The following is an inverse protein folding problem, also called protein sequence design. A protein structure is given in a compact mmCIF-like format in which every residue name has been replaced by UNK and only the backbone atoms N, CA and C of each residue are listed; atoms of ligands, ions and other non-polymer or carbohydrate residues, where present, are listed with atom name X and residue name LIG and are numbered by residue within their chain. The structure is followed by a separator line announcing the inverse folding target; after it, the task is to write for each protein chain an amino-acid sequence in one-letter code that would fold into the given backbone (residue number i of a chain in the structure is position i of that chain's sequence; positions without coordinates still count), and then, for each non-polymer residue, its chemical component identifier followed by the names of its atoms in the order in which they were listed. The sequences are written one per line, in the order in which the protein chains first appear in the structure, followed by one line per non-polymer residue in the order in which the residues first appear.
data_IF_120914330034
#
_entry.id   IF_120914330034
#
_cell.length_a   1.000
_cell.length_b   1.000
_cell.length_c   1.000
_cell.angle_alpha   90.00
_cell.angle_beta   90.00
_cell.angle_gamma   90.00
#
_symmetry.space_group_name_H-M   'P 1'
#
loop_
_entity.id
_entity.type
_entity.pdbx_description
1 polymer ?
#
# COMPACT_ATOMS: atom_id res chain seq x y z
N UNK A 1 19.42 -7.49 6.73
CA UNK A 1 18.56 -8.01 5.66
C UNK A 1 18.07 -6.84 5.53
N UNK A 2 18.04 -6.17 3.76
CA UNK A 2 17.65 -4.66 3.23
C UNK A 2 16.17 -5.32 2.56
N UNK A 3 14.96 -4.80 3.97
CA UNK A 3 13.63 -5.25 3.13
C UNK A 3 12.89 -4.25 2.22
N UNK A 4 12.25 -3.86 1.44
CA UNK A 4 11.59 -2.77 0.67
C UNK A 4 10.35 -3.00 0.97
N UNK A 5 9.57 -2.11 1.74
CA UNK A 5 8.07 -2.55 1.46
C UNK A 5 7.33 -1.31 1.69
N UNK A 6 6.02 -1.00 0.81
CA UNK A 6 5.13 -0.72 0.84
C UNK A 6 4.80 0.29 2.24
N UNK A 7 4.75 1.42 1.88
CA UNK A 7 4.31 2.67 2.81
C UNK A 7 3.39 2.27 3.78
N UNK A 8 2.17 1.41 3.52
CA UNK A 8 1.14 0.85 4.58
C UNK A 8 1.57 -0.16 5.65
N UNK A 9 2.55 -0.87 4.96
CA UNK A 9 3.00 -2.04 5.80
C UNK A 9 4.16 -1.56 7.07
N UNK A 10 4.34 -0.17 7.15
CA UNK A 10 5.32 0.04 7.84
C UNK A 10 4.89 -0.18 9.42
N UNK A 11 4.23 0.00 9.97
CA UNK A 11 3.62 -0.23 11.46
C UNK A 11 3.66 -1.51 11.69
N UNK A 12 3.08 -2.60 10.84
CA UNK A 12 2.60 -3.76 11.21
C UNK A 12 4.20 -4.53 11.31
N UNK A 13 4.62 -3.96 9.86
CA UNK A 13 6.40 -4.69 9.77
C UNK A 13 7.46 -3.86 10.63
N UNK A 14 7.01 -2.85 11.18
CA UNK A 14 8.63 -2.47 12.48
C UNK A 14 8.01 -3.65 14.06
N UNK A 15 6.88 -4.10 14.14
CA UNK A 15 6.74 -4.53 15.29
C UNK A 15 6.39 -6.31 14.81
N UNK A 16 6.34 -6.96 13.44
CA UNK A 16 7.59 -7.99 13.14
C UNK A 16 8.69 -7.87 13.32
N UNK A 17 9.41 -6.96 12.24
CA UNK A 17 10.35 -7.19 12.53
C UNK A 17 11.40 -6.95 14.28
N UNK A 18 10.60 -5.91 15.14
CA UNK A 18 11.31 -6.45 16.71
C UNK A 18 10.97 -7.62 17.11
N UNK A 19 9.89 -8.16 16.74
CA UNK A 19 9.51 -9.87 17.40
C UNK A 19 10.54 -10.66 17.11
N UNK A 20 10.86 -10.57 15.84
CA UNK A 20 12.16 -11.40 15.00
C UNK A 20 13.21 -11.73 15.31
N UNK A 21 14.07 -10.32 15.32
CA UNK A 21 14.89 -9.44 16.05
C UNK A 21 15.08 -10.12 17.46
N UNK A 22 14.20 -9.73 17.95
CA UNK A 22 14.14 -10.34 19.79
C UNK A 22 14.93 -12.32 19.73
N UNK A 23 14.10 -13.14 18.76
CA UNK A 23 14.71 -14.53 18.64
C UNK A 23 15.84 -14.67 17.60
N UNK A 24 16.15 -13.69 17.16
CA UNK A 24 17.12 -14.01 16.01
C UNK A 24 17.97 -12.81 15.95
N UNK A 25 18.43 -12.67 17.15
CA UNK A 25 19.58 -11.63 17.62
C UNK A 25 20.77 -11.13 16.65
N UNK A 26 20.83 -12.03 16.05
CA UNK A 26 22.45 -12.05 14.69
C UNK A 26 22.10 -11.58 13.52
N UNK A 27 20.57 -11.28 13.84
CA UNK A 27 19.93 -10.63 11.86
C UNK A 27 19.28 -9.23 12.66
N UNK A 28 19.77 -8.03 11.65
CA UNK A 28 19.27 -7.44 11.91
C UNK A 28 18.62 -6.66 10.38
N UNK A 29 17.00 -6.19 10.60
CA UNK A 29 16.14 -5.74 9.72
C UNK A 29 15.79 -4.47 9.36
N UNK A 30 16.42 -4.11 8.17
CA UNK A 30 16.29 -2.82 7.86
C UNK A 30 15.14 -2.33 7.01
N UNK A 31 14.41 -1.18 7.00
CA UNK A 31 13.35 -1.36 6.04
C UNK A 31 13.14 0.04 5.01
N UNK A 32 13.53 -0.37 3.81
CA UNK A 32 13.08 1.03 2.99
C UNK A 32 11.76 1.17 2.64
N UNK A 33 11.00 2.15 2.85
CA UNK A 33 9.13 2.17 2.94
C UNK A 33 8.76 3.72 2.07
N UNK A 34 8.45 3.09 1.41
CA UNK A 34 7.43 4.23 -0.18
C UNK A 34 7.13 3.18 -0.55
N UNK A 35 5.67 4.17 -1.94
CA UNK A 35 5.09 3.60 -2.78
C UNK A 35 5.80 2.44 -3.06
N UNK A 36 4.46 0.96 -3.90
CA UNK A 36 5.51 0.20 -4.65
C UNK A 36 5.97 0.39 -5.63
N UNK A 37 5.73 1.60 -6.65
CA UNK A 37 6.08 1.41 -7.75
C UNK A 37 7.73 2.31 -7.72
N UNK A 38 7.84 3.33 -6.70
CA UNK A 38 9.19 4.14 -6.44
C UNK A 38 10.17 2.77 -6.10
N UNK A 39 9.49 1.62 -4.93
CA UNK A 39 10.83 0.94 -4.62
C UNK A 39 10.80 -0.26 -5.75
N UNK A 40 9.99 -0.53 -6.47
CA UNK A 40 10.36 -1.63 -7.77
C UNK A 40 11.64 -0.59 -8.86
N UNK A 41 11.66 0.71 -8.81
CA UNK A 41 12.15 1.64 -9.66
C UNK A 41 13.63 1.71 -8.81
N UNK A 42 13.67 1.39 -7.62
CA UNK A 42 15.20 1.53 -6.90
C UNK A 42 15.57 0.01 -7.45
N UNK A 43 14.88 -1.15 -6.98
CA UNK A 43 15.64 -2.07 -7.37
C UNK A 43 15.89 -2.43 -8.95
N UNK A 44 15.07 -1.88 -9.59
CA UNK A 44 15.78 -2.16 -10.92
C UNK A 44 16.50 -1.70 -11.28
N UNK A 45 17.28 -0.39 -10.78
CA UNK A 45 18.15 0.56 -10.44
C UNK A 45 19.27 -0.10 -10.12
N UNK A 46 19.29 -0.86 -9.43
CA UNK A 46 20.08 -1.83 -8.83
C UNK A 46 20.71 -1.38 -7.18
N UNK A 47 19.61 -0.78 -6.72
CA UNK A 47 19.41 -0.69 -5.05
C UNK A 47 19.97 -2.21 -4.60
N UNK A 48 20.39 -2.55 -3.52
CA UNK A 48 20.32 -3.46 -2.68
C UNK A 48 18.97 -3.95 -1.90
N UNK A 49 18.57 -5.03 -1.99
CA UNK A 49 17.27 -5.72 -1.39
C UNK A 49 17.45 -7.07 -1.28
N UNK A 50 16.72 -7.30 -0.53
CA UNK A 50 16.79 -8.98 0.10
C UNK A 50 15.18 -8.97 -0.08
N UNK A 51 14.54 -8.61 0.13
CA UNK A 51 12.65 -9.03 0.33
C UNK A 51 12.00 -7.50 -0.37
N UNK A 52 11.01 -7.73 -1.02
CA UNK A 52 10.42 -6.82 -1.67
C UNK A 52 8.95 -7.32 -1.39
N UNK A 53 7.78 -6.79 -0.49
CA UNK A 53 6.73 -6.96 -0.10
C UNK A 53 5.68 -5.44 -0.81
N UNK A 54 5.11 -5.91 -1.95
CA UNK A 54 4.76 -4.79 -2.72
C UNK A 54 3.14 -4.84 -2.47
N UNK A 55 2.41 -3.38 -2.39
CA UNK A 55 1.21 -3.41 -1.94
C UNK A 55 0.13 -3.79 -3.64
N UNK A 56 0.51 -4.20 -4.34
CA UNK A 56 0.10 -4.49 -5.07
C UNK A 56 0.72 -5.57 -6.28
N UNK A 57 -0.41 -6.13 -6.80
CA UNK A 57 0.38 -7.47 -7.59
C UNK A 57 1.20 -6.98 -8.73
N UNK A 58 0.81 -5.91 -9.73
CA UNK A 58 1.20 -5.37 -10.89
C UNK A 58 2.90 -5.08 -11.16
N UNK A 59 3.13 -4.22 -9.54
CA UNK A 59 5.02 -4.05 -9.22
C UNK A 59 5.28 -5.45 -9.15
N UNK A 60 4.93 -6.63 -8.83
CA UNK A 60 5.22 -8.07 -7.96
C UNK A 60 5.55 -8.89 -9.87
N UNK A 61 4.17 -8.56 -10.74
CA UNK A 61 4.52 -9.42 -12.14
C UNK A 61 5.67 -8.66 -13.01
N UNK A 62 5.76 -6.77 -12.58
CA UNK A 62 7.16 -6.44 -13.13
C UNK A 62 8.47 -7.04 -12.68
N UNK A 63 8.61 -6.91 -11.46
CA UNK A 63 10.18 -7.32 -10.93
C UNK A 63 10.29 -8.83 -11.29
N UNK A 64 9.01 -10.11 -11.66
CA UNK A 64 8.91 -11.20 -11.64
C UNK A 64 9.98 -11.26 -13.69
N UNK A 65 8.53 -10.54 -14.31
CA UNK A 65 9.26 -10.27 -15.70
C UNK A 65 10.59 -9.85 -15.90
N UNK A 66 10.98 -9.06 -15.17
CA UNK A 66 12.26 -8.41 -15.30
C UNK A 66 13.53 -9.79 -14.78
N UNK A 67 13.00 -10.36 -14.25
CA UNK A 67 13.90 -11.56 -13.73
C UNK A 67 14.80 -11.22 -12.37
N UNK A 68 13.92 -10.85 -11.73
CA UNK A 68 14.69 -10.64 -10.27
C UNK A 68 14.37 -10.93 -9.22
N UNK A 69 12.83 -11.60 -9.26
CA UNK A 69 12.53 -12.64 -8.06
C UNK A 69 13.21 -13.77 -8.41
N UNK A 70 13.48 -14.24 -7.14
CA UNK A 70 13.97 -15.77 -7.05
C UNK A 70 13.08 -17.03 -6.93
N UNK A 71 13.29 -17.58 -7.84
CA UNK A 71 11.88 -18.95 -7.92
C UNK A 71 11.60 -19.52 -7.09
N UNK A 72 9.64 -19.24 -6.75
CA UNK A 72 9.32 -20.23 -5.75
C UNK A 72 9.28 -19.01 -4.28
N UNK A 73 9.56 -18.18 -4.60
CA UNK A 73 9.48 -17.57 -3.11
C UNK A 73 8.67 -16.29 -2.99
N UNK A 74 7.80 -16.20 -4.14
CA UNK A 74 6.53 -15.10 -4.31
C UNK A 74 5.66 -15.97 -3.52
N UNK A 75 4.67 -14.95 -2.36
CA UNK A 75 3.18 -15.22 -1.69
C UNK A 75 2.74 -14.51 -1.60
N UNK A 76 1.22 -14.32 -1.90
CA UNK A 76 0.10 -13.51 -1.13
C UNK A 76 0.30 -13.54 0.29
N UNK A 77 0.17 -12.41 0.83
CA UNK A 77 0.35 -12.48 2.31
C UNK A 77 -0.58 -11.66 2.56
N UNK A 78 -1.29 -10.19 2.37
CA UNK A 78 -2.46 -9.66 3.12
C UNK A 78 -3.43 -9.37 2.16
N UNK A 79 -4.92 -9.26 2.30
CA UNK A 79 -5.76 -8.33 1.21
C UNK A 79 -5.59 -6.81 2.30
N UNK A 80 -6.18 -5.78 1.06
CA UNK A 80 -6.54 -4.13 2.11
C UNK A 80 -7.75 -3.46 1.65
N UNK A 81 -8.25 -2.90 1.83
CA UNK A 81 -9.61 -2.19 1.63
C UNK A 81 -8.72 -0.10 1.55
N UNK A 82 -9.57 0.08 0.39
CA UNK A 82 -9.67 1.53 0.08
C UNK A 82 -10.56 2.11 1.37
N UNK A 83 -10.22 2.93 1.97
CA UNK A 83 -11.31 3.55 2.87
C UNK A 83 -11.25 5.24 2.32
N UNK A 84 -12.45 5.86 2.39
CA UNK A 84 -12.47 7.69 2.31
C UNK A 84 -12.28 7.87 3.44
N UNK A 85 -11.78 8.94 3.88
CA UNK A 85 -11.10 9.28 5.52
C UNK A 85 -11.25 10.81 5.26
N UNK A 86 -11.75 11.22 6.48
CA UNK A 86 -11.26 13.31 7.18
C UNK A 86 -11.42 13.15 8.13
N UNK A 87 -11.10 14.47 8.71
CA UNK A 87 -10.57 14.65 9.82
C UNK A 87 -11.56 14.11 11.01
N UNK A 88 -12.04 14.21 12.31
CA UNK A 88 -12.94 13.44 13.25
C UNK A 88 -14.54 14.38 12.85
N UNK A 89 -13.92 15.30 13.37
CA UNK A 89 -14.66 16.72 13.37
C UNK A 89 -15.23 17.41 12.24
N UNK A 90 -14.55 16.79 10.85
CA UNK A 90 -14.84 17.35 10.03
C UNK A 90 -16.54 17.13 9.83
N UNK A 91 -17.17 18.36 9.07
CA UNK A 91 -18.70 18.63 9.05
C UNK A 91 -18.85 18.62 7.07
N UNK A 92 -17.67 17.67 6.45
CA UNK A 92 -17.85 17.42 5.29
C UNK A 92 -19.20 16.52 4.69
N UNK A 93 -19.61 17.00 3.48
CA UNK A 93 -20.79 16.74 2.99
C UNK A 93 -20.56 15.11 2.15
N UNK A 94 -19.07 14.59 2.24
CA UNK A 94 -18.91 13.46 1.74
C UNK A 94 -19.24 12.37 2.08
N UNK A 95 -19.76 11.28 2.00
CA UNK A 95 -19.84 10.20 1.98
C UNK A 95 -19.30 8.96 2.16
N UNK A 96 -18.90 8.99 0.21
CA UNK A 96 -17.99 8.10 0.06
C UNK A 96 -17.82 8.45 -1.23
N UNK A 97 -17.12 7.40 -2.15
CA UNK A 97 -16.49 7.88 -3.31
C UNK A 97 -17.61 7.79 -4.31
N UNK A 98 -18.58 8.01 -4.16
CA UNK A 98 -19.75 8.64 -5.08
C UNK A 98 -20.04 10.17 -5.01
N UNK A 99 -19.90 10.84 -4.27
CA UNK A 99 -19.89 12.49 -3.88
C UNK A 99 -18.20 13.06 -3.16
N UNK A 100 -17.52 12.26 -4.22
CA UNK A 100 -16.03 13.00 -4.15
C UNK A 100 -16.31 14.47 -4.51
N UNK A 101 -17.46 14.51 -5.38
CA UNK A 101 -17.44 15.44 -5.83
C UNK A 101 -18.06 17.45 -4.61
N UNK A 102 -18.61 16.85 -3.98
CA UNK A 102 -18.91 17.80 -2.64
C UNK A 102 -17.75 17.76 -1.23
N UNK A 103 -16.40 17.67 -1.93
CA UNK A 103 -15.39 17.81 -1.43
C UNK A 103 -14.81 19.45 -1.47
N UNK A 104 -14.66 20.09 -0.67
CA UNK A 104 -13.47 21.27 -0.83
C UNK A 104 -12.37 21.48 -1.54
N UNK A 105 -11.37 19.82 -1.18
CA UNK A 105 -9.69 19.16 -0.97
C UNK A 105 -9.71 17.92 -1.20
N UNK A 106 -9.24 17.22 -2.00
CA UNK A 106 -8.69 15.64 -1.72
C UNK A 106 -7.67 15.52 -2.30
N UNK A 107 -6.61 14.69 -0.88
CA UNK A 107 -5.63 14.08 -1.03
C UNK A 107 -5.81 12.55 -1.44
N UNK A 108 -5.07 12.62 -3.06
CA UNK A 108 -4.94 11.27 -3.81
C UNK A 108 -3.72 11.07 -4.14
N UNK A 109 -3.71 9.35 -3.92
CA UNK A 109 -1.76 9.10 -4.04
C UNK A 109 -1.57 9.21 -5.72
N UNK A 110 -1.07 9.13 -6.89
CA UNK A 110 -0.68 9.32 -7.78
C UNK A 110 -1.26 7.73 -8.19
N UNK A 111 -1.60 7.87 -9.84
CA UNK A 111 -2.05 6.50 -10.35
C UNK A 111 -0.81 5.16 -10.53
N UNK A 112 0.45 5.85 -10.14
CA UNK A 112 1.55 4.32 -10.21
C UNK A 112 1.73 4.04 -8.88
N UNK A 113 0.61 4.55 -7.81
CA UNK A 113 0.87 4.01 -6.42
C UNK A 113 0.04 2.89 -6.30
N UNK A 114 0.19 2.24 -5.31
CA UNK A 114 -1.25 1.08 -5.55
C UNK A 114 -2.57 1.60 -4.83
N UNK A 115 -2.58 2.44 -3.41
CA UNK A 115 -4.06 2.77 -3.19
C UNK A 115 -4.40 3.84 -4.32
N UNK A 116 -4.02 4.92 -5.04
CA UNK A 116 -4.27 5.88 -6.37
C UNK A 116 -4.86 4.78 -7.25
N UNK A 117 -4.51 3.89 -8.15
CA UNK A 117 -4.79 2.37 -8.95
C UNK A 117 -6.26 2.25 -8.38
N UNK A 118 -6.05 1.75 -6.97
CA UNK A 118 -7.48 0.86 -6.46
C UNK A 118 -8.52 1.99 -6.77
N UNK A 119 -8.68 3.48 -5.61
CA UNK A 119 -9.02 4.57 -6.12
C UNK A 119 -9.55 4.77 -7.18
N UNK A 120 -8.95 4.68 -8.14
CA UNK A 120 -8.92 5.76 -10.22
C UNK A 120 -10.21 4.18 -10.83
N UNK A 121 -9.50 2.64 -10.13
CA UNK A 121 -10.64 1.49 -10.63
C UNK A 121 -11.79 1.75 -10.18
N UNK A 122 -12.09 1.82 -8.29
CA UNK A 122 -13.21 1.96 -7.81
C UNK A 122 -14.51 3.12 -8.37
N UNK A 123 -13.49 4.01 -8.91
CA UNK A 123 -14.40 5.59 -9.70
C UNK A 123 -14.80 4.78 -10.93
N UNK A 124 -13.50 4.06 -11.49
CA UNK A 124 -14.20 3.75 -12.92
C UNK A 124 -15.65 2.34 -13.01
N UNK A 125 -15.20 2.03 -11.90
CA UNK A 125 -16.83 0.68 -12.15
C UNK A 125 -17.73 1.70 -11.41
N UNK A 126 -17.73 2.61 -10.08
CA UNK A 126 -18.94 3.86 -10.02
C UNK A 126 -19.36 4.62 -11.39
N UNK A 127 -18.42 4.34 -12.44
CA UNK A 127 -18.99 5.36 -13.64
C UNK A 127 -19.04 6.53 -13.54
N UNK A 128 -18.19 6.81 -12.25
CA UNK A 128 -17.18 8.41 -12.67
C UNK A 128 -16.15 8.56 -13.83
N UNK A 129 -15.54 7.36 -13.68
CA UNK A 129 -14.22 8.05 -14.44
C UNK A 129 -14.44 6.80 -16.10
N UNK A 130 -14.57 7.66 -16.80
CA UNK A 130 -13.78 6.66 -18.27
C UNK A 130 -13.38 4.97 -17.98
N UNK A 131 -14.06 4.43 -18.41
CA UNK A 131 -13.07 2.97 -18.46
C UNK A 131 -11.92 3.03 -19.39
N UNK A 132 -10.78 2.52 -18.59
CA UNK A 132 -9.46 2.40 -19.42
C UNK A 132 -9.02 0.50 -19.14
N UNK A 133 -8.44 0.33 -19.73
CA UNK A 133 -7.28 -1.14 -19.52
C UNK A 133 -6.90 -1.14 -18.07
N UNK A 134 -6.01 -0.19 -17.79
CA UNK A 134 -5.67 -0.16 -17.03
C UNK A 134 -5.65 1.22 -16.05
N UNK A 135 -6.23 1.55 -15.08
CA UNK A 135 -6.42 2.91 -14.26
C UNK A 135 -5.72 3.77 -13.40
N UNK A 136 -4.14 2.84 -13.82
CA UNK A 136 -2.91 3.39 -13.34
C UNK A 136 -2.68 4.94 -14.26
N UNK A 137 -2.94 4.68 -15.39
CA UNK A 137 -2.31 5.92 -16.46
C UNK A 137 -3.41 6.69 -16.56
N UNK A 138 -4.55 6.98 -15.39
CA UNK A 138 -5.93 7.92 -15.24
C UNK A 138 -4.98 9.09 -14.49
N UNK A 139 -4.71 10.29 -14.97
CA UNK A 139 -3.98 11.12 -13.96
C UNK A 139 -4.89 11.88 -13.28
N UNK A 140 -4.52 12.95 -12.35
CA UNK A 140 -5.23 13.42 -11.05
C UNK A 140 -5.69 14.62 -11.97
N UNK A 141 -5.33 14.93 -12.92
CA UNK A 141 -6.11 16.02 -13.51
C UNK A 141 -7.58 15.40 -14.22
N UNK A 142 -7.25 14.26 -14.83
CA UNK A 142 -8.42 13.47 -15.61
C UNK A 142 -9.59 13.34 -14.30
N UNK A 143 -9.03 12.58 -12.83
CA UNK A 143 -9.91 12.88 -12.21
C UNK A 143 -10.74 14.21 -11.01
N UNK A 144 -9.67 15.28 -11.54
CA UNK A 144 -10.52 16.59 -10.98
C UNK A 144 -11.39 16.63 -11.68
N UNK A 145 -11.26 16.45 -13.29
CA UNK A 145 -11.89 17.02 -14.26
C UNK A 145 -13.43 16.11 -14.09
N UNK A 146 -13.45 14.84 -13.54
CA UNK A 146 -14.65 14.01 -13.40
C UNK A 146 -15.31 14.42 -12.31
N UNK A 147 -14.44 14.95 -11.21
CA UNK A 147 -15.36 15.40 -9.99
C UNK A 147 -16.12 16.67 -10.02
N UNK A 148 -15.49 17.40 -11.73
CA UNK A 148 -16.32 18.89 -11.74
C UNK A 148 -14.99 20.11 -11.26
N UNK A 149 -13.76 19.52 -11.40
CA UNK A 149 -12.66 20.64 -11.24
C UNK A 149 -11.96 20.76 -9.95
N UNK A 150 -12.51 19.66 -8.72
CA UNK A 150 -12.17 19.69 -7.85
C UNK A 150 -10.69 19.86 -7.41
N UNK A 151 -9.98 20.52 -6.41
CA UNK A 151 -9.13 20.41 -6.04
C UNK A 151 -8.34 19.53 -5.67
N UNK A 152 -6.86 18.80 -6.37
CA UNK A 152 -6.54 17.31 -5.72
C UNK A 152 -4.96 17.54 -5.33
N UNK A 153 -4.89 17.20 -4.32
CA UNK A 153 -3.15 17.48 -3.62
C UNK A 153 -2.90 15.86 -3.69
N UNK A 154 -2.03 15.88 -5.14
CA UNK A 154 -1.56 14.62 -5.89
C UNK A 154 -0.57 13.93 -4.39
N UNK A 155 -0.48 12.59 -3.76
CA UNK A 155 0.57 12.44 -2.89
C UNK A 155 1.47 11.39 -3.54
N UNK A 156 2.01 11.31 -2.99
CA UNK A 156 3.42 10.35 -3.52
C UNK A 156 3.30 8.79 -3.43
N UNK A 157 2.56 8.51 -2.03
CA UNK A 157 2.21 7.22 -1.24
C UNK A 157 1.01 7.46 0.20
N UNK A 158 0.45 6.74 0.53
CA UNK A 158 -0.29 6.53 1.61
C UNK A 158 -0.19 7.12 3.05
N UNK A 159 1.16 7.28 3.13
CA UNK A 159 1.25 7.43 4.68
C UNK A 159 0.71 9.39 4.44
N UNK A 160 1.37 9.85 3.51
CA UNK A 160 1.43 11.13 2.88
C UNK A 160 -0.56 11.79 2.88
N UNK A 161 -1.40 11.29 2.15
CA UNK A 161 -2.27 11.33 1.76
C UNK A 161 -3.05 11.63 3.74
N UNK A 162 -2.44 9.66 4.64
CA UNK A 162 -3.10 10.58 5.52
C UNK A 162 -2.57 11.85 6.42
N UNK A 163 -1.02 11.83 6.37
CA UNK A 163 -0.87 13.55 7.14
C UNK A 163 -1.43 14.64 6.56
N UNK A 164 -2.01 14.63 5.06
CA UNK A 164 -2.73 16.19 3.95
C UNK A 164 -4.12 16.26 5.03
N UNK A 165 -4.63 14.97 5.41
CA UNK A 165 -5.93 14.57 6.10
C UNK A 165 -5.91 15.23 7.59
N UNK A 166 -4.97 14.48 7.86
CA UNK A 166 -4.69 14.84 9.47
C UNK A 166 -4.26 16.02 9.82
N UNK A 167 -3.38 16.78 9.01
CA UNK A 167 -3.16 18.29 9.22
C UNK A 167 -3.95 19.37 8.81
N UNK A 168 -4.64 18.91 8.29
CA UNK A 168 -6.14 19.50 7.45
C UNK A 168 -5.83 20.19 6.62
N UNK A 169 -4.72 19.99 5.52
CA UNK A 169 -4.32 20.56 4.21
C UNK A 169 -5.50 20.02 3.19
N UNK A 170 -5.98 19.40 3.57
CA UNK A 170 -7.03 18.50 2.72
C UNK A 170 -8.14 18.13 3.07
N UNK A 171 -9.37 18.29 2.89
CA UNK A 171 -10.73 17.87 3.93
C UNK A 171 -11.14 16.30 3.73
N UNK A 172 -10.57 15.87 2.43
CA UNK A 172 -11.51 14.25 2.43
C UNK A 172 -9.53 13.37 2.00
N UNK A 173 -9.51 12.33 1.78
CA UNK A 173 -8.28 11.82 1.52
C UNK A 173 -9.14 10.22 1.21
N UNK A 174 -8.08 9.63 0.23
CA UNK A 174 -8.03 8.19 0.21
C UNK A 174 -7.05 7.04 0.31
N UNK A 175 -7.49 6.30 1.52
CA UNK A 175 -6.40 5.30 1.76
C UNK A 175 -6.69 4.17 2.27
N UNK A 176 -5.73 3.15 2.79
CA UNK A 176 -6.21 1.92 3.00
C UNK A 176 -6.51 1.65 4.66
N UNK A 177 -7.77 0.76 4.96
CA UNK A 177 -7.95 0.48 5.78
C UNK A 177 -6.99 0.49 7.32
N UNK A 178 -5.77 0.01 6.82
CA UNK A 178 -4.64 -0.47 7.89
C UNK A 178 -4.08 0.53 7.99
N UNK A 179 -4.23 1.67 7.32
CA UNK A 179 -3.53 2.89 7.62
C UNK A 179 -4.03 3.52 9.02
N UNK A 180 -5.89 3.57 8.64
CA UNK A 180 -6.18 4.42 10.18
C UNK A 180 -6.19 3.64 11.17
N UNK A 181 -4.79 2.26 11.69
CA UNK A 181 -4.54 2.25 13.09
C UNK A 181 -3.61 3.26 13.39
N UNK A 182 -3.63 3.27 14.58
CA UNK A 182 -3.45 4.67 15.81
C UNK A 182 -4.17 6.10 15.15
N UNK A 183 -4.90 6.46 14.60
CA UNK A 183 -5.26 7.54 14.23
C UNK A 183 -7.19 7.52 14.36
N UNK A 184 -7.70 6.68 15.29
CA UNK A 184 -9.15 6.69 15.48
C UNK A 184 -9.61 7.51 16.22
N UNK A 185 -8.97 8.37 16.98
CA UNK A 185 -8.95 9.90 17.39
C UNK A 185 -9.09 10.81 16.74
N UNK A 186 -8.15 10.99 15.54
CA UNK A 186 -8.40 11.63 14.87
C UNK A 186 -8.75 12.32 13.51
N UNK A 187 -9.10 10.85 13.06
CA UNK A 187 -10.05 10.45 11.61
C UNK A 187 -11.34 9.86 11.82
N UNK A 188 -12.15 9.68 10.84
CA UNK A 188 -13.10 9.16 10.62
C UNK A 188 -13.48 8.60 9.42
N UNK A 189 -13.87 7.51 9.29
CA UNK A 189 -13.56 6.78 7.72
C UNK A 189 -15.13 7.10 7.19
N UNK A 190 -15.38 7.40 6.36
CA UNK A 190 -16.49 8.11 5.64
C UNK A 190 -17.31 6.92 4.95
N UNK A 191 -16.25 5.75 4.29
CA UNK A 191 -16.68 5.20 3.23
C UNK A 191 -15.65 3.62 3.41
N UNK A 192 -15.69 2.64 3.88
CA UNK A 192 -15.03 1.27 3.45
C UNK A 192 -15.06 0.57 1.97
N UNK A 193 -14.37 1.06 1.26
CA UNK A 193 -14.79 0.73 -0.64
C UNK A 193 -15.39 -0.97 -0.24
N UNK A 194 -15.96 -1.22 -0.82
CA UNK A 194 -16.10 -2.85 -1.15
C UNK A 194 -14.96 -3.15 -2.70
N UNK A 195 -14.50 -4.64 -2.03
CA UNK A 195 -13.95 -5.57 -3.04
C UNK A 195 -14.71 -5.54 -4.37
N UNK A 196 -16.07 -5.75 -4.38
CA UNK A 196 -16.96 -5.60 -5.78
C UNK A 196 -16.03 -4.24 -6.96
N UNK A 197 -15.64 -2.57 -6.32
CA UNK A 197 -14.99 -1.96 -6.66
C UNK A 197 -13.89 -1.92 -7.06
N UNK A 198 -13.31 -2.25 -6.31
CA UNK A 198 -11.57 -1.89 -6.62
C UNK A 198 -10.94 -3.28 -6.67
N UNK A 199 -11.49 -4.43 -7.08
CA UNK A 199 -10.80 -5.81 -6.91
C UNK A 199 -10.23 -6.31 -5.74
N UNK A 200 -9.64 -7.62 -5.58
CA UNK A 200 -8.79 -7.84 -4.57
C UNK A 200 -7.52 -7.16 -4.55
N UNK A 201 -7.27 -6.38 -2.99
CA UNK A 201 -5.73 -5.89 -2.88
C UNK A 201 -4.87 -6.42 -2.19
N UNK A 202 -4.43 -7.49 -3.16
CA UNK A 202 -3.58 -8.13 -2.44
C UNK A 202 -1.80 -7.67 -2.85
N UNK A 203 -0.98 -8.01 -1.81
CA UNK A 203 0.26 -7.85 -1.11
C UNK A 203 0.49 -8.72 -1.18
N UNK A 204 1.76 -9.00 -1.82
CA UNK A 204 2.88 -9.89 -2.35
C UNK A 204 4.00 -9.54 -1.99
N UNK A 205 4.57 -10.30 -1.20
CA UNK A 205 6.20 -10.93 -1.01
C UNK A 205 6.76 -11.96 -2.13
N UNK A 206 8.31 -11.34 -1.92
CA UNK A 206 9.18 -12.25 -2.64
C UNK A 206 10.41 -11.98 -2.07
N UNK A 207 11.53 -12.98 -2.69
CA UNK A 207 12.96 -12.63 -2.22
C UNK A 207 13.45 -12.16 -3.68
N UNK A 208 14.27 -11.21 -3.82
CA UNK A 208 14.78 -10.10 -4.82
C UNK A 208 15.97 -10.95 -4.36
N UNK A 209 16.91 -11.01 -6.36
CA UNK A 209 18.00 -11.72 -6.86
C UNK A 209 19.16 -10.44 -6.14
N UNK A 210 19.81 -10.75 -4.96
CA UNK A 210 20.87 -9.76 -4.26
C UNK A 210 22.04 -10.41 -4.79
N UNK A 211 22.98 -9.52 -5.76
CA UNK A 211 24.11 -10.42 -5.96
C UNK A 211 25.44 -9.90 -5.12
N UNK A 212 25.22 -9.41 -4.06
CA UNK A 212 25.81 -8.88 -3.10
C UNK A 212 25.47 -9.62 -1.79
N UNK A 213 24.83 -9.87 -1.77
CA UNK A 213 24.57 -11.74 -0.55
C UNK A 213 25.16 -12.71 -0.83
N UNK A 214 26.03 -13.18 0.01
CA UNK A 214 26.29 -14.28 0.79
C UNK A 214 25.15 -15.68 1.30
N UNK A 215 25.64 -16.59 0.94
CA UNK A 215 24.85 -17.58 1.58
C UNK A 215 24.27 -17.47 3.06
N UNK A 216 24.88 -17.08 4.05
CA UNK A 216 24.05 -16.93 5.34
C UNK A 216 23.29 -14.99 5.05
N UNK A 217 23.63 -14.77 4.51
CA UNK A 217 22.34 -13.62 4.26
C UNK A 217 21.51 -14.07 3.06
N UNK A 218 21.44 -15.17 2.34
CA UNK A 218 20.79 -15.74 1.57
C UNK A 218 19.45 -16.40 2.35
N UNK A 219 20.39 -16.98 3.07
CA UNK A 219 19.37 -17.58 4.25
C UNK A 219 18.58 -17.25 5.41
N UNK A 220 19.18 -15.86 5.76
CA UNK A 220 18.84 -15.39 6.62
C UNK A 220 17.46 -14.40 6.02
N UNK A 221 17.22 -14.43 4.63
CA UNK A 221 16.02 -14.00 3.60
C UNK A 221 14.89 -14.86 3.82
N UNK A 222 15.78 -16.26 3.46
CA UNK A 222 14.59 -17.62 3.60
C UNK A 222 13.74 -17.50 5.11
N UNK A 223 14.93 -17.29 6.18
CA UNK A 223 13.90 -17.56 7.05
C UNK A 223 12.91 -16.29 7.42
N UNK A 224 12.96 -14.97 7.65
CA UNK A 224 12.54 -14.02 7.65
C UNK A 224 11.63 -13.96 6.45
N UNK A 225 11.41 -14.54 5.32
CA UNK A 225 10.45 -14.70 4.23
C UNK A 225 9.11 -15.87 5.46
N UNK A 226 9.81 -16.55 5.32
CA UNK A 226 9.32 -17.73 6.24
C UNK A 226 8.58 -17.10 7.55
N UNK A 227 8.83 -16.34 8.60
CA UNK A 227 8.38 -15.97 9.73
C UNK A 227 6.84 -14.64 8.91
N UNK A 228 7.05 -14.38 8.16
CA UNK A 228 6.15 -12.95 7.77
C UNK A 228 5.04 -13.84 7.05
N UNK A 229 5.54 -14.81 6.50
CA UNK A 229 4.32 -15.78 5.87
C UNK A 229 3.40 -17.07 6.92
N UNK A 230 4.08 -16.74 8.12
CA UNK A 230 3.59 -17.36 9.05
C UNK A 230 2.24 -17.13 9.74
N UNK A 231 1.49 -18.32 10.96
CA UNK A 231 0.25 -18.04 11.13
C UNK A 231 0.39 -16.90 11.93
N UNK A 232 2.12 -17.02 12.76
CA UNK A 232 2.02 -15.32 13.87
C UNK A 232 1.94 -14.45 13.38
N UNK A 233 2.46 -14.04 12.21
CA UNK A 233 2.85 -13.28 11.45
C UNK A 233 1.42 -12.55 10.99
N UNK A 234 0.40 -13.49 10.52
CA UNK A 234 -0.77 -13.70 10.09
C UNK A 234 -1.50 -12.79 11.48
N UNK A 235 -1.49 -13.29 12.19
CA UNK A 235 -2.34 -12.65 13.67
C UNK A 235 -1.65 -10.95 13.97
N UNK A 236 -0.62 -11.15 13.70
CA UNK A 236 0.25 -9.37 13.57
C UNK A 236 -0.56 -8.51 12.88
N UNK A 237 -0.48 -9.36 11.40
CA UNK A 237 -0.94 -8.28 10.46
C UNK A 237 -2.79 -8.17 10.63
N UNK A 238 -3.26 -9.17 11.23
CA UNK A 238 -4.86 -8.46 11.71
C UNK A 238 -4.90 -7.85 12.77
N UNK A 239 -4.25 -7.98 13.18
CA UNK A 239 -4.09 -6.81 14.96
C UNK A 239 -4.09 -5.76 14.28
N UNK A 240 -3.36 -5.13 12.99
CA UNK A 240 -2.47 -4.05 12.56
C UNK A 240 -3.84 -3.39 11.31
N UNK A 241 -5.34 -4.41 11.49
CA UNK A 241 -6.44 -4.27 10.28
C UNK A 241 -6.13 -4.24 9.21
N UNK A 242 -5.01 -5.56 8.91
CA UNK A 242 -5.45 -6.09 7.53
C UNK A 242 -5.78 -7.33 7.32
N UNK A 243 -6.67 -7.21 6.15
CA UNK A 243 -7.28 -8.82 5.91
C UNK A 243 -6.34 -9.80 5.11
N UNK A 244 -6.16 -11.13 6.39
CA UNK A 244 -5.72 -11.90 5.87
C UNK A 244 -6.26 -12.92 5.38
N UNK A 245 -7.68 -13.04 4.76
CA UNK A 245 -7.77 -13.77 3.81
C UNK A 245 -7.60 -13.50 2.60
N UNK A 246 -6.60 -14.29 2.35
CA UNK A 246 -5.83 -14.46 1.17
C UNK A 246 -5.81 -15.48 0.77
N UNK A 247 -6.40 -15.64 -1.09
CA UNK A 247 -5.90 -17.20 -1.39
C UNK A 247 -5.24 -16.91 -2.64
#
# INVERSE_FOLDING_TARGET
LQVFIAASLNTAMTDIAKRYEKEHPNVKIVYNADSSGTLLTQIEEGYECDLFFSAAQKQMDQLEADGLVVEGTRHNVVNNQVVVITLKDSDTAVTGLENLNEAKSIALAGGSVPVGKYTRQALMNLGILDKVDDASTITTEQVSEALGGIEISEQANVSKVLIAVTEGACEVGTTYYSDTYGYEDQIKILQTVSYDLTGNVIYPICRVENKEADDAKKKAADDFLAYVTSDDAKKIFDSYYFDTNVE
#
